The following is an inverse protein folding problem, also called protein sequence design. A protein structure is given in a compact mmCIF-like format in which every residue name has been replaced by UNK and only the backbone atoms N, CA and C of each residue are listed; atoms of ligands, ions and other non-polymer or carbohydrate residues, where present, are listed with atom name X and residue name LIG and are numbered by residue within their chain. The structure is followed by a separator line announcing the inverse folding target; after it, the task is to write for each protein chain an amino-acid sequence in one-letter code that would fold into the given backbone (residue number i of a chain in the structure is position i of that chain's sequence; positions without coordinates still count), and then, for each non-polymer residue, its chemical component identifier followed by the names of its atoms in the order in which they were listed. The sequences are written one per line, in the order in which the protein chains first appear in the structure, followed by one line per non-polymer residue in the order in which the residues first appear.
data_IF_750556650838
#
_entry.id   IF_750556650838
#
_cell.length_a   1.000
_cell.length_b   1.000
_cell.length_c   1.000
_cell.angle_alpha   90.00
_cell.angle_beta   90.00
_cell.angle_gamma   90.00
#
_symmetry.space_group_name_H-M   'P 1'
#
loop_
_entity.id
_entity.type
_entity.pdbx_description
1 polymer ?
#
# COMPACT_ATOMS: atom_id res chain seq x y z
N UNK A 1 23.37 -22.26 -12.22
CA UNK A 1 23.28 -21.56 -11.14
C UNK A 1 22.82 -19.83 -10.48
N UNK A 2 24.05 -19.33 -11.46
CA UNK A 2 23.38 -17.55 -11.13
C UNK A 2 22.18 -17.54 -12.28
N UNK A 3 21.83 -17.45 -12.98
CA UNK A 3 20.58 -17.89 -14.56
C UNK A 3 19.59 -18.14 -13.62
N UNK A 4 19.09 -19.08 -13.07
CA UNK A 4 18.22 -19.70 -12.20
C UNK A 4 17.55 -18.82 -10.86
N UNK A 5 18.47 -17.84 -10.59
CA UNK A 5 18.44 -17.36 -9.06
C UNK A 5 17.69 -15.83 -9.96
N UNK A 6 18.46 -15.35 -10.76
CA UNK A 6 17.47 -14.11 -11.88
C UNK A 6 16.48 -14.25 -12.28
N UNK A 7 16.35 -15.79 -12.78
CA UNK A 7 14.61 -15.85 -13.83
C UNK A 7 13.60 -15.77 -12.08
N UNK A 8 14.32 -16.52 -11.20
CA UNK A 8 13.23 -16.65 -9.78
C UNK A 8 12.73 -14.71 -9.08
N UNK A 9 13.97 -14.91 -9.60
CA UNK A 9 13.96 -13.05 -9.29
C UNK A 9 12.94 -12.33 -10.16
N UNK A 10 13.30 -12.64 -11.52
CA UNK A 10 11.81 -11.81 -12.53
C UNK A 10 10.15 -12.44 -11.80
N UNK A 11 10.54 -13.48 -11.77
CA UNK A 11 9.01 -14.29 -11.42
C UNK A 11 8.42 -13.86 -10.00
N UNK A 12 9.01 -13.38 -8.94
CA UNK A 12 8.79 -12.82 -7.97
C UNK A 12 8.60 -11.28 -8.00
N UNK A 13 9.26 -10.91 -8.63
CA UNK A 13 8.68 -9.51 -8.78
C UNK A 13 7.65 -9.14 -9.84
N UNK A 14 7.63 -9.98 -10.59
CA UNK A 14 6.23 -9.71 -11.97
C UNK A 14 4.80 -10.04 -10.22
N UNK A 15 5.49 -11.35 -9.50
CA UNK A 15 4.24 -11.40 -8.57
C UNK A 15 3.89 -10.50 -7.74
N UNK A 16 4.71 -9.55 -7.20
CA UNK A 16 4.35 -8.39 -6.50
C UNK A 16 3.94 -7.03 -7.06
N UNK A 17 4.32 -7.17 -8.03
CA UNK A 17 3.39 -5.89 -9.10
C UNK A 17 1.86 -5.86 -9.27
N UNK A 18 1.35 -7.10 -8.45
CA UNK A 18 -0.28 -7.23 -8.45
C UNK A 18 -0.76 -6.37 -7.84
N UNK A 19 -1.46 -5.36 -8.57
CA UNK A 19 -2.26 -4.23 -7.47
C UNK A 19 -2.96 -4.42 -6.34
N UNK A 20 -2.89 -4.19 -5.52
CA UNK A 20 -3.24 -4.47 -3.91
C UNK A 20 -4.91 -4.37 -3.98
N UNK A 21 -5.76 -5.31 -3.19
CA UNK A 21 -7.10 -4.73 -3.42
C UNK A 21 -7.86 -3.37 -2.84
N UNK A 22 -7.18 -2.92 -2.01
CA UNK A 22 -7.15 -1.16 -2.17
C UNK A 22 -6.71 -0.48 -3.13
N UNK A 23 -5.92 -0.58 -4.18
CA UNK A 23 -5.84 -0.03 -4.90
C UNK A 23 -7.14 -0.11 -6.21
N UNK A 24 -7.59 -1.35 -6.39
CA UNK A 24 -8.40 -1.07 -7.37
C UNK A 24 -9.60 -1.02 -7.17
N UNK A 25 -10.05 -0.67 -5.71
CA UNK A 25 -11.34 -0.09 -5.08
C UNK A 25 -11.03 1.52 -5.47
N UNK A 26 -9.92 2.10 -5.23
CA UNK A 26 -9.46 3.62 -5.12
C UNK A 26 -9.51 3.64 -6.92
N UNK A 27 -9.33 3.22 -7.71
CA UNK A 27 -9.09 3.13 -9.45
C UNK A 27 -10.62 3.39 -9.80
N UNK A 28 -11.42 2.22 -9.21
CA UNK A 28 -12.68 2.13 -9.50
C UNK A 28 -13.81 2.93 -9.18
N UNK A 29 -13.36 3.33 -7.63
CA UNK A 29 -14.40 4.90 -7.33
C UNK A 29 -14.37 5.71 -7.96
N UNK A 30 -12.84 6.48 -8.08
CA UNK A 30 -12.39 7.45 -8.70
C UNK A 30 -12.73 8.10 -10.36
N UNK A 31 -13.39 6.49 -10.43
CA UNK A 31 -13.66 6.70 -12.27
C UNK A 31 -15.41 7.63 -12.21
N UNK A 32 -15.90 7.70 -11.39
CA UNK A 32 -17.43 8.19 -11.31
C UNK A 32 -16.86 9.42 -11.37
N UNK A 33 -16.23 10.61 -10.41
CA UNK A 33 -16.08 11.78 -10.31
C UNK A 33 -14.76 12.02 -9.64
N UNK A 34 -13.56 13.11 -10.26
CA UNK A 34 -12.45 13.59 -10.25
C UNK A 34 -12.34 14.44 -9.76
N UNK A 35 -12.20 14.65 -8.31
CA UNK A 35 -11.30 15.66 -7.47
C UNK A 35 -10.33 16.07 -7.50
N UNK A 36 -9.95 17.63 -6.98
CA UNK A 36 -8.62 17.92 -6.92
C UNK A 36 -8.43 17.61 -5.33
N UNK A 37 -7.18 17.10 -5.03
CA UNK A 37 -6.70 17.42 -3.59
C UNK A 37 -6.24 19.21 -3.17
N UNK A 38 -6.61 19.14 -1.91
CA UNK A 38 -6.03 20.33 -1.57
C UNK A 38 -4.73 19.98 -1.34
N UNK A 39 -4.14 21.43 -1.72
CA UNK A 39 -2.75 21.88 -1.64
C UNK A 39 -1.91 21.34 -0.52
N UNK A 40 -2.38 21.56 0.44
CA UNK A 40 -1.54 21.29 2.30
C UNK A 40 -1.41 19.55 2.22
N UNK A 41 -2.41 18.99 1.34
CA UNK A 41 -2.38 17.63 1.65
C UNK A 41 -1.86 16.88 0.66
N UNK A 42 -1.75 17.02 -0.46
CA UNK A 42 -0.85 16.60 -1.35
C UNK A 42 0.23 16.44 -1.18
N UNK A 43 1.02 17.11 -0.76
CA UNK A 43 2.79 16.73 -0.15
C UNK A 43 2.55 15.48 0.25
N UNK A 44 1.55 15.45 1.55
CA UNK A 44 1.67 14.60 2.40
C UNK A 44 0.61 12.76 1.90
N UNK A 45 0.01 13.17 1.08
CA UNK A 45 -0.37 11.70 0.25
C UNK A 45 0.87 11.48 -1.32
N UNK A 46 1.28 12.64 -1.77
CA UNK A 46 2.70 12.12 -2.26
C UNK A 46 3.58 10.66 -1.52
N UNK A 47 3.72 12.00 -0.74
CA UNK A 47 4.58 10.74 0.63
C UNK A 47 4.68 9.67 1.13
N UNK A 48 3.16 9.52 1.47
CA UNK A 48 2.57 8.34 1.80
C UNK A 48 2.85 7.36 0.65
N UNK A 49 2.49 7.45 -0.84
CA UNK A 49 1.97 7.19 -1.78
C UNK A 49 3.29 6.65 -2.39
N UNK A 50 4.38 7.13 -2.55
CA UNK A 50 5.43 6.96 -2.73
C UNK A 50 5.77 5.89 -1.50
N UNK A 51 6.09 5.61 -0.22
CA UNK A 51 6.55 5.07 0.86
C UNK A 51 5.76 3.83 0.85
N UNK A 52 4.62 3.52 0.40
CA UNK A 52 3.63 2.48 0.70
C UNK A 52 3.71 1.71 -0.95
N UNK A 53 4.41 2.11 -1.86
CA UNK A 53 5.06 1.80 -3.40
C UNK A 53 3.51 1.85 -3.92
N UNK A 54 2.52 2.29 -3.80
CA UNK A 54 0.84 2.16 -4.61
C UNK A 54 1.13 2.94 -5.78
N UNK A 55 0.55 2.37 -6.36
CA UNK A 55 0.17 2.57 -8.13
C UNK A 55 -0.79 3.90 -8.33
N UNK A 56 -1.53 4.67 -7.38
CA UNK A 56 -2.65 5.33 -7.19
C UNK A 56 -2.21 6.96 -7.20
N UNK A 57 -2.99 7.83 -7.31
CA UNK A 57 -2.38 9.39 -7.37
C UNK A 57 -3.42 9.73 -6.08
N UNK A 58 -3.20 10.86 -5.32
CA UNK A 58 -3.35 11.54 -4.15
C UNK A 58 -4.85 12.01 -4.60
N UNK A 59 -5.47 12.34 -5.85
CA UNK A 59 -6.09 12.64 -5.94
C UNK A 59 -7.55 11.70 -6.70
N UNK A 60 -6.93 10.64 -7.07
CA UNK A 60 -7.24 8.83 -6.65
C UNK A 60 -8.18 8.50 -5.57
N UNK A 61 -7.56 8.79 -4.56
CA UNK A 61 -7.79 8.62 -2.78
C UNK A 61 -8.78 9.53 -2.65
N UNK A 62 -8.61 10.56 -2.38
CA UNK A 62 -9.58 11.73 -2.34
C UNK A 62 -11.09 11.87 -3.37
N UNK A 63 -10.78 11.70 -4.46
CA UNK A 63 -11.71 11.39 -5.07
C UNK A 63 -12.93 10.03 -4.87
N UNK A 64 -12.11 8.75 -4.80
CA UNK A 64 -12.90 8.03 -4.26
C UNK A 64 -13.49 7.87 -2.91
N UNK A 65 -13.05 8.52 -1.95
CA UNK A 65 -13.54 9.10 -0.77
C UNK A 65 -14.87 9.87 -0.88
N UNK A 66 -14.71 10.93 -1.86
CA UNK A 66 -16.07 11.65 -1.78
C UNK A 66 -16.95 11.07 -2.31
N UNK A 67 -16.69 9.77 -3.44
CA UNK A 67 -17.60 9.37 -4.15
C UNK A 67 -18.21 8.12 -3.53
N UNK A 68 -17.48 7.65 -2.62
CA UNK A 68 -18.09 6.67 -2.08
C UNK A 68 -19.10 7.14 -0.78
N UNK A 69 -19.09 8.20 -0.14
CA UNK A 69 -19.74 9.38 0.34
C UNK A 69 -21.08 9.36 -0.80
N UNK A 70 -21.03 9.82 -1.41
CA UNK A 70 -22.18 10.39 -2.36
C UNK A 70 -23.31 9.53 -3.04
N UNK A 71 -22.31 8.23 -3.33
CA UNK A 71 -22.54 7.38 -3.15
C UNK A 71 -23.88 6.54 -1.82
N UNK A 72 -23.90 6.48 -0.82
CA UNK A 72 -24.16 6.03 0.37
C UNK A 72 -25.53 7.28 0.43
N UNK A 73 -25.19 8.39 0.19
CA UNK A 73 -25.82 10.27 0.48
C UNK A 73 -27.23 9.77 -0.25
N UNK A 74 -26.54 9.49 -1.83
CA UNK A 74 -28.20 9.02 -2.73
C UNK A 74 -29.07 7.83 -2.29
N UNK A 75 -27.99 6.53 -1.42
CA UNK A 75 -28.90 5.39 -1.01
C UNK A 75 -29.94 5.93 -0.21
N UNK A 76 -28.58 6.47 0.72
CA UNK A 76 -29.92 6.88 2.16
C UNK A 76 -31.09 7.51 1.83
N UNK A 77 -31.32 8.63 0.63
CA UNK A 77 -32.46 9.18 0.05
C UNK A 77 -33.56 8.29 -0.19
N UNK A 78 -32.82 7.38 -1.25
CA UNK A 78 -33.70 6.38 -2.08
C UNK A 78 -34.49 5.85 -0.77
N UNK A 79 -34.02 5.13 -0.18
CA UNK A 79 -33.87 4.25 1.07
C UNK A 79 -35.51 4.61 1.94
N UNK A 80 -35.04 6.27 2.55
CA UNK A 80 -35.76 7.06 3.10
C UNK A 80 -36.78 7.43 2.27
N UNK A 81 -36.99 7.43 1.11
CA UNK A 81 -38.18 7.62 0.37
C UNK A 81 -39.24 6.02 0.42
N UNK A 82 -38.87 5.03 0.57
CA UNK A 82 -39.13 3.52 -0.15
C UNK A 82 -39.84 3.46 1.33
N UNK A 83 -39.68 3.84 2.36
CA UNK A 83 -39.63 3.39 3.72
C UNK A 83 -40.80 4.58 4.27
N UNK A 84 -40.95 5.90 3.98
CA UNK A 84 -41.60 7.13 4.42
C UNK A 84 -43.28 6.30 4.54
N UNK A 85 -43.87 5.63 3.32
CA UNK A 85 -44.69 5.68 3.65
C UNK A 85 -45.52 4.31 4.65
N UNK A 86 -44.80 3.39 4.90
CA UNK A 86 -44.96 2.37 5.77
C UNK A 86 -44.22 3.06 7.62
N UNK A 87 -43.51 3.87 7.69
CA UNK A 87 -42.98 4.76 8.90
C UNK A 87 -42.20 5.32 9.14
N UNK A 88 -42.50 6.84 9.42
CA UNK A 88 -41.40 7.78 9.51
C UNK A 88 -40.63 7.87 10.32
N UNK A 89 -40.56 6.92 11.47
CA UNK A 89 -39.61 6.93 12.50
C UNK A 89 -38.50 5.76 11.67
N UNK A 90 -39.10 4.86 11.38
CA UNK A 90 -37.85 3.31 10.91
C UNK A 90 -37.45 4.32 9.59
N UNK A 91 -37.63 5.16 8.35
CA UNK A 91 -37.69 5.82 7.45
C UNK A 91 -36.09 6.56 7.97
N UNK A 92 -36.20 7.36 9.05
CA UNK A 92 -35.52 8.14 9.69
C UNK A 92 -34.74 7.58 10.31
N UNK A 93 -34.51 6.51 11.10
CA UNK A 93 -33.19 5.65 11.49
C UNK A 93 -32.43 4.76 10.52
N UNK A 94 -32.86 4.42 9.80
CA UNK A 94 -32.47 3.71 8.08
C UNK A 94 -31.28 4.78 7.45
N UNK A 95 -32.01 5.74 7.36
CA UNK A 95 -31.22 6.84 6.88
C UNK A 95 -29.85 7.24 7.52
N UNK A 96 -30.36 7.69 8.46
CA UNK A 96 -29.38 8.42 9.99
C UNK A 96 -28.07 6.96 9.59
N UNK A 97 -28.76 5.86 9.71
CA UNK A 97 -27.62 4.60 10.03
C UNK A 97 -26.64 4.58 8.58
N UNK A 98 -27.36 4.01 7.69
CA UNK A 98 -26.42 4.34 6.28
C UNK A 98 -25.68 6.03 5.85
N UNK A 99 -25.82 6.95 6.43
CA UNK A 99 -25.50 7.95 6.31
C UNK A 99 -24.17 7.95 7.33
N UNK A 100 -24.07 7.47 8.51
CA UNK A 100 -23.08 7.19 9.52
C UNK A 100 -22.15 5.99 8.69
N UNK A 101 -22.78 5.06 7.78
CA UNK A 101 -21.74 4.48 7.16
C UNK A 101 -20.92 4.43 6.15
N UNK A 102 -21.46 5.85 5.36
CA UNK A 102 -21.22 6.27 4.03
C UNK A 102 -19.59 7.05 4.62
N UNK A 103 -19.97 8.16 5.59
CA UNK A 103 -19.20 8.85 6.52
C UNK A 103 -17.70 8.00 6.99
N UNK A 104 -18.24 6.70 7.89
CA UNK A 104 -16.87 5.78 8.02
C UNK A 104 -16.27 5.52 7.08
N UNK A 105 -17.09 4.67 6.28
CA UNK A 105 -16.28 4.59 4.89
C UNK A 105 -15.37 5.58 3.87
N UNK A 106 -15.46 6.53 3.78
CA UNK A 106 -15.06 7.57 3.31
C UNK A 106 -13.83 8.01 4.29
N UNK A 107 -13.69 8.02 5.64
CA UNK A 107 -12.88 8.61 6.24
C UNK A 107 -12.10 7.21 6.35
N UNK A 108 -12.26 6.05 6.59
CA UNK A 108 -11.67 4.97 6.11
C UNK A 108 -10.74 4.82 4.89
N UNK A 109 -11.57 5.12 3.67
CA UNK A 109 -10.34 5.55 2.78
C UNK A 109 -9.34 6.36 2.72
N UNK A 110 -9.28 7.45 3.05
CA UNK A 110 -8.50 8.52 3.84
C UNK A 110 -7.41 8.35 5.03
N UNK A 111 -7.83 7.23 5.19
CA UNK A 111 -6.67 7.21 6.62
C UNK A 111 -5.91 6.23 6.71
N UNK A 112 -6.66 5.22 5.54
CA UNK A 112 -6.21 3.84 5.43
C UNK A 112 -4.23 4.27 5.00
N UNK A 113 -3.92 4.95 3.83
CA UNK A 113 -2.76 4.68 3.69
C UNK A 113 -1.45 4.83 4.84
N UNK A 114 -1.92 5.96 5.28
CA UNK A 114 -1.39 6.00 6.85
C UNK A 114 -1.35 5.30 7.96
N UNK A 115 -2.49 4.45 8.29
CA UNK A 115 -2.69 3.40 9.07
C UNK A 115 -1.43 1.97 8.29
N UNK A 116 -1.58 1.72 7.37
CA UNK A 116 -1.00 1.15 6.67
C UNK A 116 0.94 1.49 6.75
N UNK A 117 1.04 2.73 6.06
CA UNK A 117 2.84 2.59 6.81
C UNK A 117 3.31 2.74 8.23
N UNK A 118 2.13 2.73 9.11
CA UNK A 118 2.04 2.65 10.84
C UNK A 118 2.60 0.78 10.59
N UNK A 119 1.79 -0.04 10.13
CA UNK A 119 1.65 -1.44 9.85
C UNK A 119 2.85 -1.94 9.15
N UNK A 120 3.50 -1.13 8.07
CA UNK A 120 4.43 -2.04 7.86
C UNK A 120 5.95 -1.63 8.46
N UNK A 121 5.70 -0.70 8.90
CA UNK A 121 7.03 0.50 10.10
C UNK A 121 7.15 -1.21 10.87
N UNK A 122 6.36 -1.60 11.98
CA UNK A 122 6.13 -2.40 12.69
C UNK A 122 6.21 -3.88 12.17
N UNK A 123 5.89 -4.23 10.97
CA UNK A 123 6.67 -5.34 10.17
C UNK A 123 8.12 -5.39 10.06
N UNK A 124 8.26 -4.21 9.72
CA UNK A 124 9.75 -4.58 9.85
C UNK A 124 11.02 -4.29 10.72
N UNK A 125 10.28 -3.71 11.88
CA UNK A 125 10.90 -3.76 13.19
C UNK A 125 10.80 -5.03 13.55
N UNK A 126 9.88 -5.97 12.92
CA UNK A 126 9.61 -7.49 13.61
C UNK A 126 11.01 -7.97 12.96
N UNK A 127 10.85 -8.20 11.89
CA UNK A 127 11.99 -8.84 10.92
C UNK A 127 12.95 -8.41 11.27
N UNK A 128 13.43 -6.90 11.54
CA UNK A 128 15.11 -6.62 11.38
C UNK A 128 16.08 -7.58 11.92
N UNK A 129 15.22 -7.92 13.33
CA UNK A 129 15.81 -9.22 14.06
C UNK A 129 16.38 -10.41 13.48
N UNK A 130 15.43 -10.62 12.86
CA UNK A 130 16.08 -12.15 12.22
C UNK A 130 17.04 -12.00 11.13
N UNK A 131 16.73 -11.01 9.96
CA UNK A 131 17.21 -10.55 8.81
C UNK A 131 18.87 -10.20 9.59
N UNK A 132 19.11 -9.81 10.71
CA UNK A 132 20.08 -8.78 10.89
C UNK A 132 20.64 -10.24 11.21
N UNK A 133 20.38 -11.04 12.05
CA UNK A 133 20.93 -12.28 12.24
C UNK A 133 21.26 -13.24 11.52
N UNK A 134 20.64 -13.17 10.03
CA UNK A 134 21.05 -14.16 9.18
C UNK A 134 22.05 -13.38 8.64
N UNK A 135 22.08 -12.22 8.37
CA UNK A 135 23.41 -11.16 7.75
C UNK A 135 24.66 -11.72 8.46
N UNK A 136 24.81 -11.19 9.81
CA UNK A 136 25.64 -11.74 10.59
C UNK A 136 26.45 -12.74 10.53
N UNK A 137 25.63 -13.94 10.26
CA UNK A 137 25.96 -15.71 9.94
C UNK A 137 26.80 -15.59 8.87
N UNK A 138 26.05 -14.76 7.85
CA UNK A 138 26.63 -15.62 6.71
C UNK A 138 28.11 -14.25 6.37
N UNK A 139 28.03 -13.06 6.86
CA UNK A 139 29.01 -12.15 6.99
C UNK A 139 29.94 -13.29 7.57
N UNK A 140 30.09 -13.79 8.31
CA UNK A 140 31.24 -14.54 9.44
C UNK A 140 32.09 -15.68 8.76
N UNK A 141 30.41 -16.37 7.73
CA UNK A 141 31.21 -17.23 7.22
C UNK A 141 31.93 -16.85 5.49
N UNK A 142 31.27 -15.52 4.98
CA UNK A 142 31.45 -15.08 3.97
C UNK A 142 31.94 -13.23 4.20
N UNK A 143 32.51 -12.78 4.36
CA UNK A 143 33.14 -11.21 4.67
C UNK A 143 32.38 -10.26 3.29
N UNK A 144 31.38 -10.88 2.94
CA UNK A 144 31.01 -9.82 1.80
C UNK A 144 29.09 -9.34 1.73
N UNK A 145 28.82 -8.32 1.98
CA UNK A 145 27.93 -7.44 1.94
C UNK A 145 26.58 -8.10 1.04
N UNK A 146 27.54 -7.86 -0.23
CA UNK A 146 25.80 -7.81 -1.64
C UNK A 146 25.68 -9.53 -0.91
N UNK A 147 26.75 -10.75 -0.80
CA UNK A 147 26.44 -11.59 -0.69
C UNK A 147 25.77 -12.19 0.51
N UNK A 148 25.52 -11.36 1.29
CA UNK A 148 24.74 -11.73 2.60
C UNK A 148 23.69 -10.88 2.73
N UNK A 149 23.53 -9.91 1.83
CA UNK A 149 22.08 -9.05 1.75
C UNK A 149 21.04 -9.95 0.76
N UNK A 150 21.94 -10.70 -0.21
CA UNK A 150 21.43 -12.13 -1.61
C UNK A 150 21.03 -13.05 -0.82
N UNK A 151 21.38 -13.54 0.24
CA UNK A 151 21.66 -14.81 0.91
C UNK A 151 20.28 -14.38 1.71
N UNK A 152 19.99 -13.62 2.54
CA UNK A 152 18.34 -13.19 3.12
C UNK A 152 17.74 -12.76 2.14
N UNK A 153 17.85 -12.27 1.01
CA UNK A 153 16.79 -12.11 0.08
C UNK A 153 16.11 -12.83 -0.39
N UNK A 154 16.88 -14.07 -1.07
CA UNK A 154 16.53 -15.64 -1.10
C UNK A 154 16.25 -16.34 -0.79
N UNK A 155 16.39 -16.38 0.67
CA UNK A 155 15.71 -17.65 1.49
C UNK A 155 15.13 -17.20 2.66
N UNK A 156 15.07 -15.98 3.03
CA UNK A 156 13.87 -15.64 3.83
C UNK A 156 12.88 -15.33 3.40
N UNK A 157 11.17 -15.17 4.16
CA UNK A 157 9.99 -14.47 3.50
C UNK A 157 9.75 -13.46 4.37
N UNK A 158 9.54 -12.24 3.58
CA UNK A 158 9.16 -10.99 4.80
C UNK A 158 9.05 -9.91 3.74
N UNK A 159 8.11 -8.50 4.46
CA UNK A 159 8.78 -7.32 3.90
C UNK A 159 9.47 -7.03 3.75
N UNK A 160 10.72 -7.11 4.46
CA UNK A 160 12.45 -6.34 4.83
C UNK A 160 13.58 -7.10 3.87
N UNK A 161 13.25 -8.73 3.90
CA UNK A 161 13.60 -9.41 2.90
C UNK A 161 13.68 -9.32 1.44
N UNK A 162 12.32 -9.26 0.73
CA UNK A 162 11.78 -8.42 -0.18
C UNK A 162 12.15 -6.99 -0.54
N UNK A 163 12.36 -6.14 0.18
CA UNK A 163 13.23 -4.95 -0.06
C UNK A 163 14.79 -5.35 -0.76
N UNK A 164 15.08 -5.55 0.32
CA UNK A 164 16.43 -6.73 0.03
C UNK A 164 16.79 -6.80 -1.71
N UNK A 165 15.52 -7.87 -1.42
CA UNK A 165 15.42 -8.46 -2.93
C UNK A 165 15.55 -7.21 -4.19
N UNK A 166 14.94 -6.40 -3.95
CA UNK A 166 14.51 -4.85 -4.89
C UNK A 166 16.16 -4.66 -4.94
N UNK A 167 16.79 -4.15 -3.84
CA UNK A 167 18.27 -3.84 -3.99
C UNK A 167 19.37 -4.14 -4.36
N UNK A 168 19.09 -5.33 -4.23
CA UNK A 168 20.50 -6.35 -4.80
C UNK A 168 19.67 -6.78 -6.61
N UNK A 169 18.76 -6.62 -7.27
CA UNK A 169 18.01 -6.46 -8.69
C UNK A 169 18.09 -4.88 -9.25
N UNK A 170 18.07 -4.45 -8.50
CA UNK A 170 18.65 -2.67 -9.34
C UNK A 170 19.77 -2.49 -9.25
N UNK A 171 20.72 -3.02 -8.25
CA UNK A 171 22.26 -3.24 -8.69
C UNK A 171 22.66 -4.11 -9.74
N UNK A 172 22.12 -5.20 -9.74
CA UNK A 172 22.52 -6.06 -10.67
C UNK A 172 22.30 -5.44 -12.25
N UNK A 173 20.87 -4.71 -12.33
CA UNK A 173 20.63 -4.19 -13.90
C UNK A 173 21.02 -2.91 -13.58
N UNK A 174 22.16 -2.33 -12.83
CA UNK A 174 23.47 -1.03 -13.27
C UNK A 174 22.64 0.20 -12.95
N UNK A 175 21.50 0.50 -12.22
CA UNK A 175 20.73 1.10 -12.39
C UNK A 175 21.48 2.17 -10.78
N UNK A 176 21.94 1.87 -9.98
CA UNK A 176 23.25 1.67 -8.90
C UNK A 176 24.39 1.90 -9.00
N UNK A 177 25.49 2.54 -8.61
CA UNK A 177 26.66 2.63 -9.34
C UNK A 177 27.59 1.10 -8.00
N UNK A 178 27.08 1.75 -7.21
CA UNK A 178 27.58 1.16 -5.49
C UNK A 178 26.41 0.72 -4.54
N UNK A 179 26.60 -0.19 -4.14
CA UNK A 179 25.60 -0.71 -3.01
C UNK A 179 25.08 0.43 -2.02
N UNK A 180 25.89 0.82 -1.54
CA UNK A 180 25.58 2.27 -0.26
C UNK A 180 25.24 3.66 -1.25
N UNK A 181 24.75 3.66 -2.75
CA UNK A 181 24.23 4.42 -3.31
C UNK A 181 22.79 4.08 -3.47
N UNK A 182 22.76 2.54 -3.62
CA UNK A 182 21.21 1.83 -3.28
C UNK A 182 20.98 2.05 -1.97
N UNK A 183 21.82 1.59 -0.97
CA UNK A 183 21.11 1.52 0.79
C UNK A 183 20.32 3.26 0.55
N UNK A 184 21.08 3.74 0.03
CA UNK A 184 20.97 6.02 0.53
C UNK A 184 19.20 6.01 -0.25
N UNK A 185 19.03 5.52 -1.51
CA UNK A 185 17.81 5.27 -2.24
C UNK A 185 16.33 5.05 -1.55
N UNK A 186 16.81 4.10 -0.74
CA UNK A 186 15.74 2.93 -0.16
C UNK A 186 15.32 3.08 1.34
#
# INVERSE_FOLDING_TARGET
MFSDKIDKLFILREKKQHMSFYEKIIIFLSKFFIYKVPKYLEKKYNYLIFHNKYKITPNQIFSASINIFLIFFLLSILIYHVFLPASVSIAFELFLSIILTGITLSVYLLIFPFLHKKIIKMIVISESIWVLSYIIINLRNNPNLENAILFVATNLNGYLPSEFFELIYDLETKRFSSLDEAISFY
#
